data_IF_280176924085
#
_entry.id   IF_280176924085
#
_cell.length_a   1.000
_cell.length_b   1.000
_cell.length_c   1.000
_cell.angle_alpha   90.00
_cell.angle_beta   90.00
_cell.angle_gamma   90.00
#
_symmetry.space_group_name_H-M   'P 1'
#
loop_
_entity.id
_entity.type
_entity.pdbx_description
1 polymer ?
#
# COMPACT_ATOMS: atom_id res chain seq x y z
N UNK A 1 -19.04 -26.38 14.81
CA UNK A 1 -19.25 -25.52 13.10
C UNK A 1 -19.25 -25.80 12.49
N UNK A 2 -20.38 -26.03 11.47
CA UNK A 2 -20.47 -26.62 9.93
C UNK A 2 -19.14 -25.42 9.32
N UNK A 3 -17.87 -26.27 8.88
CA UNK A 3 -16.87 -26.13 7.38
C UNK A 3 -17.68 -24.82 6.91
N UNK A 4 -17.27 -23.44 6.63
CA UNK A 4 -17.58 -22.40 5.68
C UNK A 4 -17.19 -23.20 4.57
N UNK A 5 -18.03 -23.55 3.26
CA UNK A 5 -17.36 -24.13 2.29
C UNK A 5 -16.66 -23.27 1.88
N UNK A 6 -15.32 -23.70 1.36
CA UNK A 6 -14.40 -23.02 1.07
C UNK A 6 -15.09 -22.23 -0.36
N UNK A 7 -14.77 -21.25 -0.66
CA UNK A 7 -14.71 -20.27 -1.94
C UNK A 7 -14.46 -20.96 -3.29
N UNK A 8 -14.64 -21.95 -4.50
CA UNK A 8 -13.92 -22.67 -5.16
C UNK A 8 -13.56 -21.10 -5.87
N UNK A 9 -12.31 -21.04 -6.36
CA UNK A 9 -11.68 -19.79 -7.33
C UNK A 9 -11.80 -20.21 -8.40
N UNK A 10 -11.99 -21.46 -9.14
CA UNK A 10 -12.50 -22.13 -10.21
C UNK A 10 -14.18 -21.62 -10.91
N UNK A 11 -15.01 -21.79 -9.91
CA UNK A 11 -16.39 -21.24 -9.93
C UNK A 11 -16.52 -20.00 -9.97
N UNK A 12 -15.86 -19.25 -9.55
CA UNK A 12 -15.70 -17.63 -9.41
C UNK A 12 -15.52 -17.34 -11.39
N UNK A 13 -14.10 -18.12 -11.72
CA UNK A 13 -13.91 -17.47 -13.18
C UNK A 13 -14.98 -18.38 -13.73
N UNK A 14 -15.78 -19.14 -14.10
CA UNK A 14 -17.00 -19.55 -14.40
C UNK A 14 -17.72 -18.31 -14.59
N UNK A 15 -18.21 -18.35 -13.40
CA UNK A 15 -19.66 -17.29 -13.11
C UNK A 15 -18.91 -16.05 -13.95
N UNK A 16 -17.67 -15.48 -13.96
CA UNK A 16 -16.95 -14.09 -14.25
C UNK A 16 -17.15 -14.05 -16.06
N UNK A 17 -16.57 -15.51 -16.44
CA UNK A 17 -16.73 -15.76 -17.76
C UNK A 17 -18.28 -15.55 -18.13
N UNK A 18 -19.34 -16.46 -17.30
CA UNK A 18 -20.62 -15.81 -17.70
C UNK A 18 -21.47 -14.62 -17.99
N UNK A 19 -20.73 -13.75 -16.46
CA UNK A 19 -20.82 -12.21 -16.89
C UNK A 19 -20.48 -11.57 -18.12
N UNK A 20 -18.96 -11.65 -18.07
CA UNK A 20 -18.13 -11.53 -19.66
C UNK A 20 -19.15 -11.87 -20.74
N UNK A 21 -19.87 -12.37 -20.78
CA UNK A 21 -20.61 -13.37 -22.49
C UNK A 21 -21.84 -12.24 -22.58
N UNK A 22 -22.47 -12.60 -21.00
CA UNK A 22 -23.88 -11.77 -21.48
C UNK A 22 -23.95 -10.36 -20.87
N UNK A 23 -23.06 -9.91 -20.30
CA UNK A 23 -23.37 -8.57 -20.03
C UNK A 23 -24.67 -8.37 -19.05
N UNK A 24 -23.89 -7.45 -17.97
CA UNK A 24 -24.66 -6.66 -16.79
C UNK A 24 -25.77 -6.79 -16.73
N UNK A 25 -27.09 -6.39 -18.14
CA UNK A 25 -27.91 -6.02 -18.27
C UNK A 25 -28.67 -7.53 -17.87
N UNK A 26 -28.29 -8.66 -18.87
CA UNK A 26 -29.06 -9.82 -18.59
C UNK A 26 -28.26 -10.98 -17.47
N UNK A 27 -28.04 -10.43 -16.13
CA UNK A 27 -27.44 -11.33 -15.06
C UNK A 27 -28.48 -11.73 -14.99
N UNK A 28 -29.99 -11.07 -14.74
CA UNK A 28 -31.64 -12.11 -14.01
C UNK A 28 -31.10 -13.08 -14.42
N UNK A 29 -31.44 -13.91 -15.36
CA UNK A 29 -31.17 -15.41 -16.23
C UNK A 29 -30.03 -15.76 -15.98
N UNK A 30 -28.90 -15.68 -15.14
CA UNK A 30 -27.78 -16.65 -14.81
C UNK A 30 -27.41 -16.93 -13.60
N UNK A 31 -27.45 -18.13 -12.84
CA UNK A 31 -27.29 -18.46 -11.74
C UNK A 31 -25.59 -17.98 -11.14
N UNK A 32 -25.46 -17.07 -10.21
CA UNK A 32 -24.31 -16.29 -9.86
C UNK A 32 -23.80 -17.17 -8.53
N UNK A 33 -24.40 -18.39 -8.32
CA UNK A 33 -23.93 -18.65 -6.58
C UNK A 33 -22.61 -18.09 -5.74
N UNK A 34 -21.25 -18.37 -7.04
CA UNK A 34 -20.30 -18.26 -6.05
C UNK A 34 -19.93 -16.88 -5.72
N UNK A 35 -21.01 -15.57 -6.74
CA UNK A 35 -20.03 -14.35 -7.07
C UNK A 35 -21.61 -13.43 -5.67
N UNK A 36 -22.44 -14.22 -5.67
CA UNK A 36 -23.21 -14.28 -4.74
C UNK A 36 -22.61 -14.16 -3.00
N UNK A 37 -21.83 -15.76 -3.12
CA UNK A 37 -21.30 -16.37 -1.51
C UNK A 37 -19.96 -15.34 -1.82
N UNK A 38 -19.77 -14.17 -2.20
CA UNK A 38 -18.75 -13.39 -2.18
C UNK A 38 -18.87 -12.21 -1.65
N UNK A 39 -20.33 -11.90 -2.28
CA UNK A 39 -21.40 -10.52 -1.61
C UNK A 39 -21.92 -10.44 -0.47
N UNK A 40 -22.25 -11.85 -0.18
CA UNK A 40 -22.92 -11.91 0.93
C UNK A 40 -21.96 -11.99 1.80
N UNK A 41 -20.61 -12.09 2.21
CA UNK A 41 -19.17 -12.18 2.88
C UNK A 41 -19.07 -10.99 2.90
N UNK A 42 -19.17 -10.15 1.98
CA UNK A 42 -18.84 -8.64 1.83
C UNK A 42 -19.85 -7.54 2.55
N UNK A 43 -21.05 -7.83 2.88
CA UNK A 43 -22.21 -7.34 3.15
C UNK A 43 -22.82 -6.64 2.42
N UNK A 44 -22.88 -7.12 1.14
CA UNK A 44 -23.65 -6.55 0.05
C UNK A 44 -25.27 -6.79 0.12
N UNK A 45 -25.79 -6.46 -0.22
CA UNK A 45 -27.61 -6.79 -0.07
C UNK A 45 -27.73 -7.97 -1.63
N UNK A 46 -27.75 -8.71 -0.99
CA UNK A 46 -28.01 -10.12 -2.11
C UNK A 46 -29.96 -10.07 -2.15
N UNK A 47 -30.44 -9.61 -1.73
CA UNK A 47 -32.22 -9.96 -1.21
C UNK A 47 -32.66 -10.01 -2.99
N UNK A 48 -33.72 -10.66 -3.05
CA UNK A 48 -34.35 -11.08 -4.34
C UNK A 48 -34.39 -9.68 -5.64
N UNK A 49 -33.78 -9.58 -6.42
CA UNK A 49 -34.11 -8.39 -7.42
C UNK A 49 -33.09 -7.00 -7.53
N UNK A 50 -32.31 -7.58 -6.50
CA UNK A 50 -30.99 -6.46 -6.13
C UNK A 50 -29.87 -7.18 -7.31
N UNK A 51 -29.74 -8.27 -7.36
CA UNK A 51 -28.27 -9.54 -7.88
C UNK A 51 -27.59 -8.47 -8.63
N UNK A 52 -28.36 -7.78 -9.61
CA UNK A 52 -27.48 -7.17 -11.06
C UNK A 52 -26.85 -6.05 -10.63
N UNK A 53 -27.52 -5.11 -9.27
CA UNK A 53 -26.74 -3.71 -8.42
C UNK A 53 -25.75 -4.69 -7.67
N UNK A 54 -26.01 -5.44 -7.05
CA UNK A 54 -25.27 -5.98 -6.12
C UNK A 54 -23.71 -6.73 -6.52
N UNK A 55 -23.90 -7.27 -7.34
CA UNK A 55 -22.84 -7.84 -8.94
C UNK A 55 -21.72 -6.41 -9.46
N UNK A 56 -23.14 -5.50 -9.97
CA UNK A 56 -21.95 -4.65 -10.09
C UNK A 56 -21.03 -3.72 -9.27
N UNK A 57 -21.89 -3.59 -7.72
CA UNK A 57 -21.21 -3.08 -6.75
C UNK A 57 -20.02 -3.95 -6.45
N UNK A 58 -19.88 -5.07 -6.34
CA UNK A 58 -19.03 -6.11 -6.42
C UNK A 58 -17.68 -5.94 -7.16
N UNK A 59 -18.16 -5.66 -8.74
CA UNK A 59 -17.18 -5.44 -9.55
C UNK A 59 -16.31 -3.86 -9.38
N UNK A 60 -17.66 -3.26 -9.38
CA UNK A 60 -16.58 -1.65 -9.36
C UNK A 60 -15.93 -1.49 -8.07
N UNK A 61 -16.36 -2.18 -6.64
CA UNK A 61 -15.46 -2.46 -5.43
C UNK A 61 -14.22 -3.04 -6.02
N UNK A 62 -14.08 -3.93 -6.83
CA UNK A 62 -13.00 -4.88 -7.11
C UNK A 62 -12.00 -4.27 -8.29
N UNK A 63 -13.06 -3.23 -9.33
CA UNK A 63 -12.05 -2.70 -10.17
C UNK A 63 -10.67 -1.26 -9.39
N UNK A 64 -12.27 -0.41 -8.24
CA UNK A 64 -11.50 0.62 -7.51
C UNK A 64 -10.13 -0.02 -6.27
N UNK A 65 -10.16 -1.41 -5.89
CA UNK A 65 -8.90 -2.29 -5.34
C UNK A 65 -7.75 -2.35 -6.20
N UNK A 66 -8.15 -2.27 -7.48
CA UNK A 66 -6.85 -2.67 -8.42
C UNK A 66 -6.47 -1.20 -8.64
N UNK A 67 -6.52 -0.53 -8.46
CA UNK A 67 -6.17 1.09 -8.03
C UNK A 67 -5.63 1.88 -9.82
N UNK A 68 -4.74 2.65 -10.01
CA UNK A 68 -4.82 3.39 -11.22
C UNK A 68 -4.32 2.34 -12.44
N UNK A 69 -4.63 2.23 -13.69
CA UNK A 69 -3.44 1.93 -14.72
C UNK A 69 -4.43 0.69 -15.68
N UNK A 70 -3.61 0.27 -16.90
CA UNK A 70 -4.22 0.04 -17.83
C UNK A 70 -4.88 -1.58 -17.56
N UNK A 71 -4.34 -2.43 -16.73
CA UNK A 71 -5.78 -3.33 -16.28
C UNK A 71 -6.48 -2.97 -15.51
N UNK A 72 -6.72 -2.10 -14.83
CA UNK A 72 -8.18 -1.52 -14.33
C UNK A 72 -9.21 -1.27 -15.05
N UNK A 73 -8.60 -0.23 -16.19
CA UNK A 73 -10.01 -0.12 -17.32
C UNK A 73 -10.17 -0.53 -18.24
N UNK A 74 -8.88 -1.93 -18.84
CA UNK A 74 -8.94 -3.19 -19.18
C UNK A 74 -10.03 -4.18 -18.65
N UNK A 75 -10.07 -4.66 -17.23
CA UNK A 75 -11.10 -5.16 -16.25
C UNK A 75 -12.36 -4.24 -16.59
N UNK A 76 -12.50 -3.13 -16.22
CA UNK A 76 -14.02 -2.48 -16.45
C UNK A 76 -14.55 -2.34 -17.85
N UNK A 77 -13.83 -2.17 -18.78
CA UNK A 77 -14.17 -2.30 -20.08
C UNK A 77 -14.65 -3.38 -20.56
N UNK A 78 -13.65 -4.46 -19.85
CA UNK A 78 -14.24 -6.36 -19.74
C UNK A 78 -15.38 -6.60 -19.52
N UNK A 79 -15.64 -5.95 -18.25
CA UNK A 79 -16.88 -6.65 -17.29
C UNK A 79 -18.10 -5.72 -17.39
N UNK A 80 -17.64 -4.42 -18.41
CA UNK A 80 -19.07 -3.65 -18.45
C UNK A 80 -19.38 -2.82 -17.24
N UNK A 81 -18.44 -2.35 -16.45
CA UNK A 81 -18.77 -1.50 -15.19
C UNK A 81 -18.00 -0.20 -15.72
N UNK A 82 -17.06 0.18 -16.51
CA UNK A 82 -16.90 1.80 -17.30
C UNK A 82 -17.88 2.27 -18.03
N UNK A 83 -17.64 3.56 -17.73
CA UNK A 83 -18.94 3.92 -17.95
C UNK A 83 -19.56 4.06 -19.59
N UNK A 84 -20.95 4.06 -19.58
CA UNK A 84 -21.09 4.28 -21.19
C UNK A 84 -20.80 2.43 -22.00
N UNK A 85 -20.42 1.49 -21.09
CA UNK A 85 -19.68 -0.36 -21.51
C UNK A 85 -20.93 -0.89 -21.01
N UNK A 86 -22.12 -0.79 -20.05
CA UNK A 86 -23.28 -1.68 -19.51
C UNK A 86 -23.94 -1.77 -20.45
N UNK A 87 -24.39 -2.07 -21.44
CA UNK A 87 -25.29 -2.19 -22.87
C UNK A 87 -24.34 -2.61 -24.09
N UNK A 88 -23.17 -2.26 -23.88
CA UNK A 88 -22.04 -2.46 -25.14
C UNK A 88 -22.08 -4.03 -25.67
N UNK A 89 -22.12 -4.97 -26.97
CA UNK A 89 -21.82 -6.13 -26.57
C UNK A 89 -20.57 -6.65 -26.05
N UNK A 90 -20.33 -7.67 -26.10
CA UNK A 90 -19.31 -8.51 -25.18
C UNK A 90 -18.57 -8.29 -26.48
N UNK A 91 -18.42 -8.06 -27.83
CA UNK A 91 -17.29 -8.30 -28.27
C UNK A 91 -17.10 -6.86 -28.64
N UNK A 92 -17.52 -5.59 -28.61
CA UNK A 92 -17.30 -4.31 -28.16
C UNK A 92 -16.24 -4.14 -27.09
N UNK A 93 -16.88 -4.46 -25.96
CA UNK A 93 -16.28 -4.27 -24.89
C UNK A 93 -15.15 -4.78 -25.16
N UNK A 94 -14.88 -5.98 -25.41
CA UNK A 94 -13.71 -6.99 -25.73
C UNK A 94 -12.39 -6.03 -26.55
N UNK A 95 -13.32 -5.26 -27.48
CA UNK A 95 -12.53 -4.39 -28.18
C UNK A 95 -11.45 -2.92 -27.99
N UNK A 96 -12.90 -2.27 -26.80
CA UNK A 96 -12.18 -1.47 -26.16
C UNK A 96 -11.28 -2.00 -25.04
N UNK A 97 -11.44 -2.88 -24.48
CA UNK A 97 -10.93 -3.43 -23.23
C UNK A 97 -8.84 -3.84 -24.30
N UNK A 98 -8.89 -4.29 -25.21
CA UNK A 98 -8.18 -4.73 -25.95
C UNK A 98 -6.76 -3.45 -26.26
N UNK A 99 -7.74 -2.18 -27.00
CA UNK A 99 -7.73 -0.72 -27.22
C UNK A 99 -6.48 -0.35 -25.78
N UNK A 100 -7.42 -0.36 -24.83
CA UNK A 100 -6.66 0.35 -23.67
C UNK A 100 -5.78 -0.25 -22.50
N UNK A 101 -5.41 -1.70 -23.08
CA UNK A 101 -4.97 -2.88 -22.85
C UNK A 101 -2.88 -3.07 -23.85
N UNK A 102 -3.41 -1.98 -24.89
CA UNK A 102 -2.30 -2.01 -26.31
C UNK A 102 -1.91 -3.21 -26.97
N UNK A 103 -3.25 -4.26 -27.26
CA UNK A 103 -2.65 -5.23 -27.43
C UNK A 103 -4.00 -5.58 -29.19
N UNK A 104 -3.41 -6.36 -29.36
CA UNK A 104 -4.35 -6.37 -31.07
C UNK A 104 -5.66 -7.63 -30.16
N UNK A 105 -7.05 -7.50 -30.47
CA UNK A 105 -8.17 -8.04 -30.16
C UNK A 105 -8.25 -9.71 -30.12
N UNK A 106 -7.65 -9.80 -30.95
CA UNK A 106 -6.95 -11.27 -31.22
C UNK A 106 -6.12 -12.23 -29.80
N UNK A 107 -5.51 -11.39 -29.27
CA UNK A 107 -4.29 -11.60 -28.94
C UNK A 107 -5.18 -11.42 -27.11
N UNK A 108 -6.04 -9.94 -27.08
CA UNK A 108 -6.36 -10.22 -25.76
C UNK A 108 -7.76 -11.43 -25.69
N UNK A 109 -8.34 -11.54 -26.50
CA UNK A 109 -9.06 -12.97 -26.43
C UNK A 109 -8.75 -14.27 -25.90
N UNK A 110 -7.64 -14.61 -27.06
CA UNK A 110 -6.83 -15.93 -26.44
C UNK A 110 -5.87 -15.92 -25.12
N UNK A 111 -5.83 -14.64 -24.50
CA UNK A 111 -4.86 -14.60 -23.69
C UNK A 111 -5.50 -13.41 -22.22
N UNK A 112 -5.07 -12.58 -22.69
CA UNK A 112 -5.18 -11.40 -21.46
C UNK A 112 -6.57 -11.71 -21.13
N UNK A 113 -8.16 -11.39 -21.69
CA UNK A 113 -9.26 -11.85 -20.88
C UNK A 113 -8.98 -12.80 -20.07
N UNK A 114 -8.59 -14.26 -20.54
CA UNK A 114 -8.55 -15.11 -19.27
C UNK A 114 -7.86 -14.71 -17.96
N UNK A 115 -6.39 -14.00 -18.35
CA UNK A 115 -5.49 -13.17 -17.26
C UNK A 115 -6.30 -12.53 -16.42
N UNK A 116 -6.70 -11.39 -17.08
CA UNK A 116 -7.90 -10.73 -16.47
C UNK A 116 -9.57 -11.54 -15.17
N UNK A 117 -9.92 -12.29 -15.84
CA UNK A 117 -10.82 -13.32 -15.06
C UNK A 117 -10.55 -14.03 -14.15
N UNK A 118 -9.13 -14.28 -14.31
CA UNK A 118 -8.07 -14.90 -13.09
C UNK A 118 -7.92 -14.13 -11.62
N UNK A 119 -7.09 -12.74 -12.59
CA UNK A 119 -7.13 -11.93 -11.43
C UNK A 119 -8.14 -11.48 -10.39
N UNK A 120 -9.51 -11.17 -11.35
CA UNK A 120 -10.43 -10.85 -10.57
C UNK A 120 -11.34 -11.34 -9.73
N UNK A 121 -10.94 -12.83 -9.80
CA UNK A 121 -11.20 -13.72 -8.81
C UNK A 121 -10.54 -14.00 -7.59
N UNK A 122 -9.26 -13.92 -8.26
CA UNK A 122 -7.53 -13.56 -6.82
C UNK A 122 -8.57 -12.51 -5.96
N UNK A 123 -8.75 -11.64 -6.54
CA UNK A 123 -9.31 -9.98 -6.15
C UNK A 123 -10.59 -10.56 -5.00
N UNK A 124 -11.44 -10.81 -5.94
CA UNK A 124 -13.11 -11.31 -4.77
C UNK A 124 -12.42 -12.12 -3.85
N UNK A 125 -11.59 -12.67 -3.43
CA UNK A 125 -11.23 -13.68 -2.45
C UNK A 125 -10.43 -12.97 -1.58
N UNK A 126 -9.17 -12.13 -2.08
CA UNK A 126 -8.74 -11.22 -1.18
C UNK A 126 -9.82 -10.50 -0.87
N UNK A 127 -10.57 -9.83 -0.64
CA UNK A 127 -11.68 -9.13 -0.60
C UNK A 127 -12.57 -9.85 0.76
N UNK A 128 -12.82 -11.08 0.24
CA UNK A 128 -13.99 -11.78 1.61
C UNK A 128 -12.84 -12.40 1.95
N UNK A 129 -11.47 -12.85 2.75
CA UNK A 129 -10.82 -12.91 3.32
C UNK A 129 -10.74 -12.17 4.26
N UNK A 130 -10.37 -10.60 3.87
CA UNK A 130 -10.60 -9.58 4.46
C UNK A 130 -11.82 -9.30 5.30
N UNK A 131 -13.16 -9.42 4.78
CA UNK A 131 -14.79 -9.52 5.69
C UNK A 131 -14.50 -10.65 6.21
N UNK A 132 -13.86 -11.80 6.30
CA UNK A 132 -14.05 -12.93 7.04
C UNK A 132 -13.04 -12.96 8.36
N UNK A 133 -12.13 -12.06 8.47
CA UNK A 133 -11.37 -11.95 9.63
C UNK A 133 -12.13 -10.84 10.41
N UNK A 134 -12.41 -12.15 11.94
CA UNK A 134 -13.46 -10.98 12.96
C UNK A 134 -12.78 -9.83 13.03
N UNK A 135 -13.47 -8.32 13.24
CA UNK A 135 -12.79 -7.39 13.52
C UNK A 135 -12.22 -7.90 15.05
N UNK A 136 -11.09 -7.15 15.44
CA UNK A 136 -10.59 -7.38 17.10
C UNK A 136 -11.99 -6.70 18.21
N UNK A 137 -12.34 -7.86 18.85
CA UNK A 137 -13.40 -7.44 19.32
C UNK A 137 -12.77 -6.04 20.67
N UNK A 138 -11.83 -5.99 20.55
CA UNK A 138 -11.96 -4.50 21.28
C UNK A 138 -12.37 -3.47 21.11
N UNK A 139 -12.75 -2.49 21.90
CA UNK A 139 -13.19 -0.66 21.58
C UNK A 139 -11.95 -0.77 20.34
N UNK A 140 -12.51 -0.14 19.06
CA UNK A 140 -11.46 0.76 17.87
C UNK A 140 -11.16 1.05 18.73
N UNK A 141 -9.68 1.57 17.87
CA UNK A 141 -8.53 2.49 19.25
C UNK A 141 -8.99 3.71 18.70
N UNK A 142 -9.63 4.57 19.54
CA UNK A 142 -9.61 5.41 19.11
C UNK A 142 -8.99 6.96 19.77
N UNK A 143 -7.50 7.48 18.56
CA UNK A 143 -7.02 8.76 18.47
C UNK A 143 -5.72 8.37 17.50
N UNK A 144 -5.21 9.35 17.26
CA UNK A 144 -4.24 9.57 16.15
C UNK A 144 -3.14 8.85 16.41
N UNK A 145 -2.85 8.90 18.06
CA UNK A 145 -1.40 7.98 18.30
C UNK A 145 -1.97 7.17 19.39
N UNK A 146 -0.72 6.07 19.18
CA UNK A 146 -0.92 4.88 20.01
C UNK A 146 0.21 3.92 20.74
N UNK A 147 0.20 4.74 21.54
CA UNK A 147 1.39 3.99 22.79
C UNK A 147 1.33 2.31 22.97
N UNK A 148 2.64 1.56 22.68
CA UNK A 148 2.97 0.15 22.67
C UNK A 148 3.54 -0.02 23.78
N UNK A 149 4.46 -0.69 24.09
CA UNK A 149 5.23 -1.87 24.73
C UNK A 149 5.73 -3.20 23.69
N UNK A 150 6.66 -3.25 24.02
CA UNK A 150 7.17 -4.47 23.25
C UNK A 150 8.31 -5.37 24.36
N UNK A 151 7.73 -6.30 25.03
CA UNK A 151 8.42 -6.84 25.77
C UNK A 151 9.57 -7.85 24.89
N UNK A 152 10.81 -7.59 25.32
CA UNK A 152 12.34 -7.80 24.50
C UNK A 152 13.13 -7.83 25.80
N UNK A 153 13.22 -9.36 26.50
CA UNK A 153 14.57 -9.71 27.21
C UNK A 153 13.85 -9.82 28.59
N UNK A 154 12.56 -9.25 28.77
CA UNK A 154 11.75 -8.95 30.23
C UNK A 154 11.95 -7.67 30.16
N UNK A 155 12.38 -6.75 29.62
CA UNK A 155 11.92 -5.34 29.79
C UNK A 155 11.49 -4.65 28.53
N UNK A 156 9.92 -3.91 29.00
CA UNK A 156 9.28 -3.32 27.70
C UNK A 156 10.31 -2.06 27.15
N UNK A 157 10.08 -2.22 26.08
CA UNK A 157 10.44 -0.95 25.68
C UNK A 157 9.43 -0.17 24.75
N UNK A 158 9.32 1.29 24.81
CA UNK A 158 7.81 2.00 24.15
C UNK A 158 8.68 1.88 22.45
N UNK A 159 7.10 1.76 22.07
CA UNK A 159 7.07 1.87 20.57
C UNK A 159 5.61 2.85 20.31
N UNK A 160 6.02 3.95 19.87
CA UNK A 160 4.45 4.80 19.26
C UNK A 160 4.85 4.83 17.68
N UNK A 161 2.78 4.18 17.73
CA UNK A 161 1.76 4.22 16.48
C UNK A 161 1.52 5.13 16.18
N UNK A 162 1.70 6.08 15.08
CA UNK A 162 0.59 7.26 13.83
C UNK A 162 0.04 6.77 13.66
N UNK A 163 -1.54 7.20 13.67
CA UNK A 163 -2.30 6.95 12.59
C UNK A 163 -3.17 7.89 12.22
N UNK A 164 -1.98 9.14 11.85
CA UNK A 164 -2.47 10.33 11.01
C UNK A 164 -1.75 10.46 9.73
N UNK A 165 -2.05 11.57 9.00
CA UNK A 165 -1.20 12.00 7.85
C UNK A 165 0.64 12.06 7.99
N UNK A 166 1.20 12.08 6.94
CA UNK A 166 2.88 12.14 7.73
C UNK A 166 2.74 14.08 7.50
N UNK A 167 2.07 14.68 6.61
CA UNK A 167 2.64 16.10 7.08
C UNK A 167 1.90 16.58 8.03
N UNK A 168 1.56 15.65 8.96
CA UNK A 168 0.91 16.12 10.67
C UNK A 168 2.13 15.74 11.57
N UNK A 169 3.26 15.06 11.15
CA UNK A 169 4.27 14.86 11.90
C UNK A 169 4.89 15.91 12.42
N UNK A 170 5.09 16.02 13.93
CA UNK A 170 6.10 16.93 14.57
C UNK A 170 6.98 16.35 15.57
N UNK A 171 8.18 16.72 15.93
CA UNK A 171 9.02 16.74 17.15
C UNK A 171 9.70 15.11 17.02
N UNK A 172 9.58 14.96 15.76
CA UNK A 172 10.72 13.95 15.76
C UNK A 172 11.85 14.21 14.75
N UNK A 173 12.62 13.56 15.02
CA UNK A 173 14.13 14.08 14.56
C UNK A 173 14.19 13.25 12.76
N UNK A 174 14.14 12.02 12.41
CA UNK A 174 13.86 11.34 11.72
C UNK A 174 12.71 10.96 11.11
N UNK A 175 12.45 11.22 10.00
CA UNK A 175 11.45 10.64 8.92
C UNK A 175 11.91 9.08 7.90
N UNK A 176 11.62 8.15 7.87
CA UNK A 176 11.83 7.11 6.75
C UNK A 176 10.59 7.34 5.71
N UNK A 177 11.56 7.92 4.44
CA UNK A 177 10.17 7.43 3.28
C UNK A 177 10.93 6.00 2.81
N UNK A 178 9.43 5.44 2.31
CA UNK A 178 10.05 4.22 1.30
C UNK A 178 10.13 5.08 -0.16
N UNK A 179 10.92 4.37 -0.51
CA UNK A 179 11.64 4.59 -2.06
C UNK A 179 11.40 3.48 -2.69
N UNK A 180 11.53 3.93 -4.13
CA UNK A 180 11.66 2.73 -4.80
C UNK A 180 13.70 2.77 -5.37
N UNK A 181 14.02 1.42 -5.61
CA UNK A 181 15.44 1.36 -6.04
C UNK A 181 16.27 2.13 -6.76
N UNK A 182 15.66 2.78 -8.13
CA UNK A 182 16.37 4.33 -8.38
C UNK A 182 16.51 5.39 -7.76
N UNK A 183 15.67 5.34 -6.19
CA UNK A 183 15.74 6.82 -5.39
C UNK A 183 14.63 7.82 -5.65
N UNK A 184 14.04 7.74 -7.06
CA UNK A 184 13.16 8.65 -7.25
C UNK A 184 11.89 8.51 -6.44
N UNK A 185 12.02 10.00 -6.43
CA UNK A 185 10.63 10.10 -5.20
C UNK A 185 9.48 10.59 -5.99
N UNK A 186 8.59 9.50 -5.62
CA UNK A 186 6.99 10.26 -5.94
C UNK A 186 6.56 11.51 -6.41
N UNK A 187 5.80 11.83 -7.11
CA UNK A 187 5.29 13.42 -7.87
C UNK A 187 4.41 13.76 -6.81
N UNK A 188 4.82 15.17 -6.65
CA UNK A 188 4.43 15.82 -4.94
C UNK A 188 2.83 15.93 -5.28
N UNK A 189 1.85 15.66 -6.29
CA UNK A 189 0.30 15.40 -6.17
C UNK A 189 0.02 14.25 -5.99
N UNK A 190 0.87 13.01 -5.66
CA UNK A 190 0.58 11.75 -5.33
C UNK A 190 -0.04 11.64 -4.16
N UNK A 191 -0.72 10.81 -3.30
CA UNK A 191 -0.80 10.80 -2.16
C UNK A 191 0.01 9.46 -1.25
N UNK A 192 0.74 9.19 -1.57
CA UNK A 192 2.38 7.82 -1.48
C UNK A 192 2.76 8.75 -0.24
N UNK A 193 3.54 8.12 0.52
CA UNK A 193 4.03 9.02 1.97
C UNK A 193 5.48 9.64 0.94
N UNK A 194 6.25 9.27 -0.02
CA UNK A 194 7.10 9.65 -0.79
C UNK A 194 6.57 11.05 -1.42
N UNK A 195 5.03 11.01 -2.21
CA UNK A 195 4.99 12.30 -2.80
C UNK A 195 4.50 13.21 -1.93
N UNK A 196 3.84 12.99 -0.77
CA UNK A 196 3.35 13.84 0.52
C UNK A 196 4.78 14.22 0.96
N UNK A 197 5.55 13.40 1.37
CA UNK A 197 6.72 13.97 1.89
C UNK A 197 7.75 15.03 0.91
N UNK A 198 8.02 14.45 -0.11
CA UNK A 198 8.57 15.59 -1.06
C UNK A 198 7.69 16.83 -1.30
N UNK A 199 6.37 17.02 -1.19
CA UNK A 199 5.37 18.09 -1.02
C UNK A 199 5.69 19.24 -0.15
N UNK A 200 5.76 18.37 1.30
CA UNK A 200 5.91 19.03 2.63
C UNK A 200 7.05 19.44 3.03
N UNK A 201 8.26 18.59 2.29
CA UNK A 201 9.61 18.84 2.35
C UNK A 201 10.21 19.94 1.39
N UNK A 202 9.21 20.87 0.48
CA UNK A 202 9.83 21.45 -0.31
C UNK A 202 9.58 23.07 0.21
N UNK A 203 10.78 23.87 0.04
CA UNK A 203 10.60 25.31 0.05
C UNK A 203 9.82 26.07 -0.27
N UNK A 204 9.28 26.71 -0.16
CA UNK A 204 8.24 27.94 -0.46
C UNK A 204 8.52 29.72 -0.07
N UNK A 205 8.25 29.91 -1.88
CA UNK A 205 8.15 31.74 -1.76
C UNK A 205 6.91 31.81 -0.47
N UNK A 206 6.74 33.14 -0.27
CA UNK A 206 5.70 34.04 -0.27
C UNK A 206 3.84 33.76 -0.61
N UNK A 207 4.27 33.43 -1.53
CA UNK A 207 3.25 32.90 -3.34
C UNK A 207 3.16 31.62 -2.90
N UNK A 208 3.68 31.07 -1.87
CA UNK A 208 3.11 29.02 -1.72
C UNK A 208 3.82 28.27 -3.24
N UNK A 209 5.03 29.04 -4.12
CA UNK A 209 5.45 28.33 -4.99
C UNK A 209 6.31 27.53 -4.53
N UNK A 210 6.94 26.45 -4.80
CA UNK A 210 7.96 25.77 -4.89
C UNK A 210 9.32 26.03 -5.31
N UNK A 211 10.11 26.69 -4.40
CA UNK A 211 11.34 27.44 -4.71
C UNK A 211 12.53 26.59 -4.72
N UNK A 212 12.64 25.34 -4.19
CA UNK A 212 13.24 24.27 -3.65
C UNK A 212 12.76 22.68 -3.54
N UNK A 213 12.82 22.23 -4.54
CA UNK A 213 12.27 20.78 -4.14
C UNK A 213 13.41 19.97 -3.94
N UNK A 214 13.64 20.20 -2.34
CA UNK A 214 15.15 19.88 -1.35
C UNK A 214 15.44 18.61 -1.62
N UNK A 215 14.67 17.41 -0.91
CA UNK A 215 14.75 16.45 -0.65
C UNK A 215 14.96 15.92 -2.41
N UNK A 216 14.08 15.71 -3.46
CA UNK A 216 14.51 15.40 -4.95
C UNK A 216 15.77 15.02 -4.98
N UNK A 217 16.01 16.82 -4.79
CA UNK A 217 17.26 17.53 -5.57
C UNK A 217 18.79 16.92 -4.84
N UNK A 218 18.71 16.93 -3.31
CA UNK A 218 19.68 16.21 -2.58
C UNK A 218 20.00 14.58 -3.05
N UNK A 219 18.23 13.73 -3.20
CA UNK A 219 18.84 12.21 -3.73
C UNK A 219 19.43 12.31 -5.03
N UNK A 220 18.83 13.33 -5.88
CA UNK A 220 19.68 13.38 -7.15
C UNK A 220 21.75 13.89 -7.19
N UNK A 221 21.71 14.68 -6.02
CA UNK A 221 22.92 14.65 -5.94
C UNK A 221 23.81 13.88 -4.94
N UNK A 222 23.10 12.90 -4.67
CA UNK A 222 23.53 11.83 -3.69
C UNK A 222 23.81 10.86 -4.78
N UNK A 223 23.09 10.51 -5.96
CA UNK A 223 23.02 9.35 -7.06
C UNK A 223 24.13 9.57 -7.55
N UNK A 224 24.49 11.22 -8.31
CA UNK A 224 25.46 11.61 -9.14
C UNK A 224 26.74 11.13 -8.31
N UNK A 225 26.74 11.47 -7.01
CA UNK A 225 27.96 11.41 -6.08
C UNK A 225 28.51 10.13 -5.95
N UNK A 226 27.45 9.11 -5.93
CA UNK A 226 27.89 8.13 -5.61
C UNK A 226 27.93 6.91 -7.04
N UNK A 227 28.07 7.49 -8.25
CA UNK A 227 28.32 6.84 -9.67
C UNK A 227 26.50 6.20 -9.81
N UNK A 228 25.33 6.53 -9.09
CA UNK A 228 23.95 5.65 -9.41
C UNK A 228 23.22 6.20 -10.04
N UNK A 229 23.80 7.59 -10.61
CA UNK A 229 22.71 8.12 -11.57
C UNK A 229 22.09 7.21 -12.64
N UNK A 230 20.44 7.47 -12.65
CA UNK A 230 19.94 6.36 -13.88
C UNK A 230 20.01 4.76 -13.44
N UNK A 231 21.09 4.32 -12.79
CA UNK A 231 20.80 2.70 -12.15
C UNK A 231 20.49 2.65 -10.43
N UNK A 232 20.01 1.16 -10.59
CA UNK A 232 19.22 0.55 -9.05
C UNK A 232 20.25 1.11 -7.88
N UNK A 233 20.23 1.48 -6.92
CA UNK A 233 20.87 1.10 -5.79
C UNK A 233 20.31 -0.52 -4.84
N UNK A 234 20.85 -1.12 -4.36
CA UNK A 234 20.77 -2.68 -3.76
C UNK A 234 19.36 -2.34 -2.97
N UNK A 235 18.38 -3.31 -3.00
CA UNK A 235 17.49 -3.29 -2.30
C UNK A 235 17.29 -3.47 -0.63
N UNK A 236 17.33 -2.26 -0.12
CA UNK A 236 17.42 -1.78 1.41
C UNK A 236 18.52 -1.16 1.89
N UNK A 237 19.22 -0.41 0.87
CA UNK A 237 20.15 1.19 0.72
C UNK A 237 19.42 2.13 1.15
N UNK A 238 19.96 2.72 2.17
CA UNK A 238 19.41 3.96 2.80
C UNK A 238 20.09 4.78 2.76
N UNK A 239 19.55 6.10 2.01
CA UNK A 239 20.11 7.17 1.48
C UNK A 239 19.46 8.30 2.61
N UNK A 240 20.60 9.23 3.08
CA UNK A 240 20.05 10.33 3.97
C UNK A 240 19.81 11.77 3.19
N UNK A 241 18.94 12.58 3.50
CA UNK A 241 18.91 13.68 3.19
C UNK A 241 18.60 15.16 4.10
N UNK A 242 18.88 16.53 4.50
CA UNK A 242 18.16 16.90 5.00
C UNK A 242 16.95 16.96 4.83
N UNK A 243 16.24 18.00 5.94
CA UNK A 243 14.27 17.74 6.32
C UNK A 243 13.61 18.73 5.42
N UNK A 244 14.31 20.12 4.42
CA UNK A 244 13.43 20.98 3.43
C UNK A 244 12.94 21.82 4.80
N UNK A 245 11.72 21.94 4.38
CA UNK A 245 11.41 22.96 5.11
C UNK A 245 10.09 22.23 6.58
N UNK A 246 10.55 21.03 6.37
CA UNK A 246 9.85 19.88 7.97
C UNK A 246 10.99 19.86 8.89
N UNK A 247 11.71 20.82 9.03
CA UNK A 247 12.71 21.75 9.94
C UNK A 247 11.95 22.20 11.20
N UNK A 248 11.13 22.92 10.68
CA UNK A 248 9.97 23.75 11.21
C UNK A 248 8.89 22.84 12.27
N UNK A 249 8.68 21.57 11.86
CA UNK A 249 8.30 20.58 12.43
C UNK A 249 8.78 19.96 13.36
N UNK A 250 10.04 20.24 13.80
CA UNK A 250 11.38 19.61 14.41
C UNK A 250 11.62 18.30 13.76
N UNK A 251 11.57 17.93 12.24
CA UNK A 251 11.76 16.82 11.41
C UNK A 251 13.30 17.42 11.24
N UNK A 252 14.29 16.66 11.15
CA UNK A 252 15.63 16.89 11.23
C UNK A 252 16.54 16.08 9.86
N UNK A 253 15.71 14.87 9.72
CA UNK A 253 16.55 14.34 8.77
C UNK A 253 15.35 13.78 8.08
N UNK A 254 15.35 13.36 6.72
CA UNK A 254 14.85 12.18 6.20
C UNK A 254 15.55 11.39 5.07
N UNK A 255 15.66 10.28 5.82
CA UNK A 255 16.23 8.98 4.89
C UNK A 255 14.96 8.15 3.91
N UNK A 256 15.81 8.03 2.84
CA UNK A 256 15.01 7.12 1.93
C UNK A 256 15.68 5.91 1.86
N UNK A 257 14.83 4.74 1.93
CA UNK A 257 14.78 3.39 1.88
C UNK A 257 14.22 3.13 0.67
N UNK A 258 15.79 1.96 -0.30
CA UNK A 258 14.92 1.49 -1.51
C UNK A 258 14.35 0.33 -1.15
N UNK A 259 13.08 0.32 -1.00
CA UNK A 259 12.60 -0.96 -0.95
C UNK A 259 11.47 -1.33 -1.99
N UNK A 260 11.43 -0.49 -2.85
CA UNK A 260 10.48 -0.61 -3.80
C UNK A 260 10.95 -1.19 -5.05
N UNK A 261 10.75 -2.38 -5.34
CA UNK A 261 11.19 -3.09 -7.10
C UNK A 261 10.50 -2.25 -7.90
N UNK A 262 10.67 -1.99 -8.72
CA UNK A 262 9.56 -1.67 -9.71
C UNK A 262 9.66 -2.90 -10.86
N UNK A 263 8.32 -3.16 -10.89
CA UNK A 263 7.91 -4.52 -11.81
C UNK A 263 8.31 -3.60 -13.32
N UNK A 264 8.89 -4.47 -13.91
CA UNK A 264 8.62 -3.81 -15.96
C UNK A 264 7.76 -3.96 -16.64
N UNK A 265 7.37 -2.88 -16.99
CA UNK A 265 5.73 -2.35 -17.78
C UNK A 265 4.51 -2.78 -16.81
N UNK A 266 4.94 -2.39 -15.51
CA UNK A 266 3.58 -2.08 -14.53
C UNK A 266 4.19 -0.65 -13.73
N UNK A 267 2.58 -0.42 -12.96
CA UNK A 267 2.57 0.57 -11.73
C UNK A 267 3.06 0.07 -10.72
N UNK A 268 3.37 -1.09 -10.50
CA UNK A 268 3.38 -1.83 -9.56
C UNK A 268 4.74 -2.10 -9.20
N UNK A 269 4.74 -2.37 -7.95
CA UNK A 269 6.27 -2.90 -6.95
C UNK A 269 6.40 -4.13 -6.17
N UNK A 270 7.55 -4.87 -6.39
CA UNK A 270 8.22 -6.04 -5.81
C UNK A 270 8.40 -5.35 -4.60
N UNK A 271 8.08 -6.19 -3.21
CA UNK A 271 8.84 -6.06 -1.65
C UNK A 271 9.11 -7.20 -1.36
N UNK A 272 10.51 -6.84 -1.12
CA UNK A 272 11.64 -8.44 -0.65
C UNK A 272 11.69 -7.83 0.63
N UNK A 273 11.30 -9.06 1.52
CA UNK A 273 11.25 -9.17 3.02
C UNK A 273 12.60 -8.76 3.48
N UNK A 274 13.91 -9.74 2.91
CA UNK A 274 15.45 -9.14 3.23
C UNK A 274 15.33 -7.01 2.91
N UNK A 275 15.19 -6.96 1.75
CA UNK A 275 15.12 -5.33 1.66
C UNK A 275 14.43 -4.66 2.90
N UNK A 276 13.63 -4.95 3.73
CA UNK A 276 12.64 -4.19 4.63
C UNK A 276 13.59 -4.52 5.89
N UNK A 277 14.40 -5.55 6.23
CA UNK A 277 15.00 -6.14 7.24
C UNK A 277 16.49 -5.22 7.12
N UNK A 278 16.92 -4.49 5.86
CA UNK A 278 18.42 -4.02 5.69
C UNK A 278 18.23 -2.71 5.77
N UNK A 279 16.64 -2.07 5.19
CA UNK A 279 16.33 -0.40 5.66
C UNK A 279 16.27 -0.55 6.82
N UNK A 280 15.57 -0.77 7.77
CA UNK A 280 15.20 -1.02 8.96
C UNK A 280 17.00 -0.38 9.72
N UNK A 281 17.63 -1.91 9.41
CA UNK A 281 18.90 -2.01 10.23
C UNK A 281 19.55 -0.62 9.65
N UNK A 282 19.81 -0.16 8.31
CA UNK A 282 20.55 0.77 7.70
C UNK A 282 20.38 1.79 8.31
N UNK A 283 18.60 2.21 8.59
CA UNK A 283 17.87 3.66 8.70
C UNK A 283 18.45 3.72 10.58
N UNK A 284 19.03 2.56 11.37
CA UNK A 284 19.35 3.10 12.74
C UNK A 284 20.71 3.37 12.66
N UNK A 285 21.26 2.56 11.89
CA UNK A 285 22.70 2.69 12.05
C UNK A 285 22.94 3.99 11.84
N UNK A 286 22.54 4.52 10.61
CA UNK A 286 22.77 6.05 9.97
C UNK A 286 22.55 6.77 10.74
N UNK A 287 21.37 6.86 11.32
CA UNK A 287 21.01 7.45 12.93
C UNK A 287 21.99 7.73 14.11
N UNK A 288 22.37 6.37 14.31
CA UNK A 288 23.39 6.40 15.50
C UNK A 288 24.51 7.18 15.05
N UNK A 289 25.21 6.74 13.31
CA UNK A 289 26.48 7.37 12.69
C UNK A 289 26.75 8.70 13.31
N UNK A 290 25.33 9.79 12.97
CA UNK A 290 25.21 11.04 12.54
C UNK A 290 24.34 11.66 14.13
N UNK A 291 24.25 11.16 14.55
CA UNK A 291 23.69 11.46 16.27
C UNK A 291 24.03 12.67 16.64
N UNK A 292 24.92 12.96 17.19
CA UNK A 292 26.23 13.76 18.01
C UNK A 292 26.67 15.00 16.54
N UNK A 293 26.43 14.59 15.55
CA UNK A 293 26.52 15.79 14.78
C UNK A 293 24.96 17.00 14.58
N UNK A 294 24.76 17.01 15.61
CA UNK A 294 22.99 17.50 16.03
C UNK A 294 23.34 17.65 17.35
N UNK A 295 22.53 18.93 17.62
CA UNK A 295 22.42 19.46 19.05
C UNK A 295 20.65 20.12 18.83
N UNK A 296 20.14 19.18 20.03
CA UNK A 296 20.22 18.37 20.86
C UNK A 296 20.86 17.02 19.89
N UNK A 297 21.13 16.00 20.60
CA UNK A 297 21.70 15.06 19.87
C UNK A 297 20.17 14.26 18.69
N UNK A 298 20.50 13.17 18.15
CA UNK A 298 19.23 12.66 17.80
C UNK A 298 18.71 11.77 18.53
N UNK A 299 17.42 11.01 18.24
CA UNK A 299 16.52 10.47 19.43
C UNK A 299 15.27 9.96 19.05
N UNK A 300 14.67 10.50 18.03
CA UNK A 300 13.67 9.64 17.28
C UNK A 300 13.72 9.40 16.05
N UNK A 301 12.89 8.05 15.20
CA UNK A 301 12.70 7.82 14.24
C UNK A 301 11.51 7.41 14.10
N UNK A 302 11.35 7.59 12.94
CA UNK A 302 9.62 7.66 12.58
C UNK A 302 9.91 6.58 11.02
N UNK A 303 9.58 5.10 11.49
CA UNK A 303 9.28 4.51 10.15
C UNK A 303 7.73 4.27 9.64
N UNK A 304 7.77 4.36 8.16
CA UNK A 304 6.77 3.61 7.72
C UNK A 304 6.36 1.97 7.83
N UNK A 305 5.23 1.37 7.28
CA UNK A 305 4.91 0.00 6.86
C UNK A 305 5.53 -0.12 5.37
N UNK A 306 6.48 -0.87 5.45
CA UNK A 306 7.18 -0.65 4.25
C UNK A 306 6.35 -1.48 3.56
N UNK A 307 5.83 -1.06 1.81
CA UNK A 307 5.23 -1.54 0.73
C UNK A 307 3.97 -1.56 1.25
N UNK A 308 3.27 -0.89 2.12
CA UNK A 308 1.78 -1.36 2.37
C UNK A 308 1.08 -0.11 1.68
N UNK A 309 1.76 0.94 1.27
CA UNK A 309 0.42 1.88 0.22
C UNK A 309 0.87 1.56 -1.17
N UNK A 310 1.37 1.82 -2.35
CA UNK A 310 1.50 1.73 -3.40
C UNK A 310 2.29 0.48 -4.13
N UNK A 311 2.88 -0.17 -3.04
CA UNK A 311 3.50 -1.05 -3.04
C UNK A 311 2.14 -2.56 -2.91
N UNK A 312 1.45 -2.42 -2.37
CA UNK A 312 0.22 -3.59 -2.44
C UNK A 312 0.53 -4.57 -1.39
N UNK A 313 1.42 -4.57 -0.73
CA UNK A 313 1.82 -5.37 0.66
C UNK A 313 0.51 -5.04 1.52
N UNK A 314 -0.23 -6.78 1.76
CA UNK A 314 -0.77 -6.37 3.38
C UNK A 314 0.06 -5.42 4.57
N UNK A 315 -0.82 -4.85 5.15
CA UNK A 315 -0.29 -4.37 6.43
C UNK A 315 0.63 -5.03 7.24
N UNK A 316 -0.01 -6.06 7.41
CA UNK A 316 -0.09 -7.51 8.17
C UNK A 316 1.19 -8.34 8.16
N UNK A 317 1.48 -8.58 6.62
CA UNK A 317 2.71 -8.80 6.02
C UNK A 317 3.81 -7.60 6.73
N UNK A 318 3.72 -6.54 5.95
CA UNK A 318 4.93 -5.57 5.98
C UNK A 318 5.21 -5.28 7.46
N UNK A 319 4.37 -5.14 8.43
CA UNK A 319 5.19 -5.66 9.72
C UNK A 319 5.76 -6.30 10.16
N UNK A 320 5.22 -7.68 9.65
CA UNK A 320 5.96 -8.71 9.96
C UNK A 320 7.44 -9.07 9.08
N UNK A 321 7.61 -8.56 8.30
CA UNK A 321 8.71 -8.25 7.51
C UNK A 321 9.89 -7.26 8.23
N UNK A 322 9.45 -5.96 8.54
CA UNK A 322 10.21 -4.86 9.62
C UNK A 322 10.25 -5.58 10.61
N UNK A 323 9.29 -6.60 11.54
CA UNK A 323 9.60 -6.83 13.23
C UNK A 323 11.22 -7.12 13.42
N UNK A 324 11.61 -8.41 12.84
CA UNK A 324 12.35 -8.72 13.07
C UNK A 324 14.27 -7.92 13.30
N UNK A 325 13.80 -6.58 12.50
CA UNK A 325 14.72 -5.77 12.44
C UNK A 325 14.34 -4.88 13.60
N UNK A 326 13.02 -4.39 13.66
CA UNK A 326 13.01 -3.77 14.89
C UNK A 326 13.02 -3.88 16.00
N UNK A 327 12.21 -5.31 16.54
CA UNK A 327 12.86 -5.63 17.90
C UNK A 327 14.65 -5.92 18.56
N UNK A 328 14.95 -6.05 17.51
CA UNK A 328 16.67 -5.63 17.40
C UNK A 328 17.31 -4.60 17.70
N UNK A 329 16.81 -3.48 17.09
CA UNK A 329 16.95 -2.19 17.11
C UNK A 329 16.36 -1.62 18.65
N UNK A 330 14.80 -1.83 18.69
CA UNK A 330 14.39 -1.30 20.09
C UNK A 330 14.93 -2.07 21.26
N UNK A 331 16.18 -3.58 21.33
CA UNK A 331 17.13 -3.36 22.21
C UNK A 331 18.03 -2.90 21.88
N UNK A 332 18.59 -2.67 21.36
CA UNK A 332 20.33 -2.07 21.18
C UNK A 332 20.49 -0.51 21.59
N UNK A 333 19.29 -0.06 21.71
CA UNK A 333 19.74 1.72 21.38
C UNK A 333 18.27 2.61 22.22
N UNK A 334 18.25 3.47 22.39
CA UNK A 334 17.50 4.29 23.09
C UNK A 334 16.14 5.15 22.68
N UNK A 335 16.74 4.75 21.16
CA UNK A 335 16.10 5.87 20.31
C UNK A 335 14.54 5.35 20.74
N UNK A 336 13.61 6.93 20.48
CA UNK A 336 12.04 6.87 20.38
C UNK A 336 11.92 6.18 18.58
N UNK A 337 11.28 5.32 19.20
CA UNK A 337 10.70 4.57 17.70
C UNK A 337 9.64 4.44 17.29
N UNK A 338 9.01 5.48 16.03
CA UNK A 338 7.64 5.89 15.52
C UNK A 338 7.13 5.03 14.83
N UNK A 339 6.13 4.48 14.55
CA UNK A 339 5.15 4.29 13.24
C UNK A 339 4.43 4.51 12.47
N UNK A 340 3.99 4.77 11.10
CA UNK A 340 3.00 5.59 11.20
C UNK A 340 1.95 4.64 9.82
N UNK A 341 0.81 5.40 10.00
CA UNK A 341 -0.27 5.14 8.86
C UNK A 341 -1.27 6.20 8.67
N UNK A 342 -1.74 6.06 7.82
CA UNK A 342 -2.87 7.29 7.37
C UNK A 342 -3.76 7.46 7.57
N UNK A 343 -3.97 6.54 9.00
CA UNK A 343 -5.20 6.59 10.11
C UNK A 343 -6.69 5.34 8.99
N UNK A 344 -7.17 5.74 10.58
CA UNK A 344 -8.60 4.99 9.72
C UNK A 344 -8.23 3.12 9.66
N UNK A 345 -8.87 2.51 9.00
CA UNK A 345 -8.77 1.38 8.97
C UNK A 345 -7.55 0.61 8.91
N UNK A 346 -6.32 0.72 8.04
CA UNK A 346 -5.03 1.39 7.98
C UNK A 346 -4.39 0.99 9.28
N UNK A 347 -4.46 2.12 10.61
CA UNK A 347 -4.23 1.93 11.93
C UNK A 347 -4.48 1.29 12.67
N UNK A 348 -5.89 0.79 11.93
CA UNK A 348 -6.51 -0.90 13.21
C UNK A 348 -5.80 -1.75 12.42
N UNK A 349 -5.79 -2.08 11.73
CA UNK A 349 -5.21 -3.22 10.88
C UNK A 349 -3.34 -3.30 11.45
N UNK A 350 -2.67 -2.30 11.39
CA UNK A 350 -1.13 -2.01 11.81
C UNK A 350 -1.56 -2.25 13.65
N UNK A 351 -2.67 -1.88 14.73
CA UNK A 351 -2.37 -2.20 16.39
C UNK A 351 -3.00 -3.76 15.70
N UNK A 352 -3.47 -5.00 15.17
CA UNK A 352 -4.38 -5.80 15.17
C UNK A 352 -2.86 -6.93 14.53
N UNK A 353 -1.68 -6.22 13.70
CA UNK A 353 -0.67 -6.84 13.45
C UNK A 353 0.46 -6.64 14.62
N UNK A 354 0.72 -5.53 14.88
CA UNK A 354 1.59 -5.57 16.30
C UNK A 354 1.14 -6.08 17.60
N UNK A 355 -0.04 -6.25 17.97
CA UNK A 355 -0.31 -6.82 18.92
C UNK A 355 -0.10 -8.88 18.81
N UNK A 356 -0.10 -9.09 17.49
CA UNK A 356 -0.34 -10.37 16.52
C UNK A 356 1.57 -10.78 17.25
N UNK A 357 2.37 -9.83 16.84
CA UNK A 357 3.71 -9.77 17.58
C UNK A 357 4.48 -9.34 18.13
N UNK A 358 3.97 -9.14 19.53
CA UNK A 358 4.16 -9.36 20.74
C UNK A 358 3.83 -7.66 21.79
N UNK A 359 3.72 -6.96 20.49
CA UNK A 359 3.17 -5.19 21.38
C UNK A 359 2.05 -5.41 21.87
N UNK A 360 2.00 -4.72 23.00
CA UNK A 360 0.73 -4.37 23.90
C UNK A 360 0.43 -2.82 24.15
N UNK A 361 -0.45 -2.83 24.58
CA UNK A 361 -0.27 -1.19 24.98
C UNK A 361 0.17 -0.96 26.19
N UNK A 362 0.92 0.26 26.43
CA UNK A 362 1.76 0.59 27.55
C UNK A 362 0.97 1.72 28.73
#
# INVERSE_FOLDING_TARGET
MPESPELPHTDLIGELRTLRERGLLRLRQAPLPALTSCADRLGLPTADGLLPTTITTLLDRVVAALGEGTLADATAFTLGTAPGTRDMAAQDRRRKAAEVYGVSVERFRKHHERLILEHVADKILELCQRASTPPSTGPAPTGPVFRLAVTHRGRDVPLTLHGKPVETLCDIDVVVSSENIYMEMAKTFKSSLSGTLRNVAARRNALGEVVDDVLQRELYEWMHKHGRFGVPVAPGTVVPTSSGDLVRQGIRRVYHAATAIPRPHTDDYAIEPAAVMRAVHGAFALARDERHAFDPPLRSICLPLFGSGRGGLPIETSAAYAWPALEKELAADDFEVHLITRGGDPTTAALDALHRLGAHPL
#
